data_IF_326306506841
#
_entry.id   IF_326306506841
#
_cell.length_a   1.000
_cell.length_b   1.000
_cell.length_c   1.000
_cell.angle_alpha   90.00
_cell.angle_beta   90.00
_cell.angle_gamma   90.00
#
_symmetry.space_group_name_H-M   'P 1'
#
loop_
_entity.id
_entity.type
_entity.pdbx_description
1 polymer ?
#
# COMPACT_ATOMS: atom_id res chain seq x y z
N UNK A 1 -17.91 -24.83 -6.74
CA UNK A 1 -17.73 -22.66 -7.16
C UNK A 1 -16.08 -22.28 -6.19
N UNK A 2 -15.10 -22.33 -6.85
CA UNK A 2 -13.89 -21.68 -6.17
C UNK A 2 -14.14 -20.53 -5.50
N UNK A 3 -14.02 -20.76 -4.14
CA UNK A 3 -14.44 -19.81 -3.65
C UNK A 3 -13.09 -18.68 -3.75
N UNK A 4 -13.53 -17.58 -3.93
CA UNK A 4 -12.76 -16.46 -4.52
C UNK A 4 -12.15 -15.98 -3.06
N UNK A 5 -10.33 -16.35 -2.78
CA UNK A 5 -9.81 -15.82 -1.97
C UNK A 5 -10.07 -13.92 -1.80
N UNK A 6 -10.03 -13.54 -0.60
CA UNK A 6 -10.17 -11.92 0.15
C UNK A 6 -8.71 -11.67 0.25
N UNK A 7 -8.54 -10.65 -0.66
CA UNK A 7 -7.62 -9.76 -0.49
C UNK A 7 -7.72 -8.37 0.32
N UNK A 8 -6.92 -7.77 1.57
CA UNK A 8 -7.01 -6.57 1.45
C UNK A 8 -6.29 -5.33 0.84
N UNK A 9 -6.18 -4.42 0.15
CA UNK A 9 -5.56 -3.61 -0.32
C UNK A 9 -5.28 -2.41 -0.23
N UNK A 10 -4.04 -1.56 0.30
CA UNK A 10 -3.89 -0.53 0.64
C UNK A 10 -4.20 0.78 -0.87
N UNK A 11 -5.32 1.39 -0.44
CA UNK A 11 -5.73 1.99 -1.50
C UNK A 11 -5.31 3.39 -0.96
N UNK A 12 -4.41 4.08 -1.92
CA UNK A 12 -4.96 5.47 -1.37
C UNK A 12 -4.95 6.71 -2.28
N UNK A 13 -5.77 6.16 -3.61
CA UNK A 13 -6.34 6.77 -4.28
C UNK A 13 -5.03 7.38 -5.78
N UNK A 14 -4.11 6.98 -5.08
CA UNK A 14 -2.95 7.27 -5.97
C UNK A 14 -2.90 6.23 -7.14
N UNK A 15 -2.45 6.66 -8.76
CA UNK A 15 -1.97 5.51 -9.52
C UNK A 15 -1.42 4.50 -9.12
N UNK A 16 -0.77 4.18 -8.59
CA UNK A 16 0.02 2.93 -8.00
C UNK A 16 -0.64 1.78 -7.24
N UNK A 17 -1.17 2.38 -6.02
CA UNK A 17 -2.59 1.94 -5.00
C UNK A 17 -3.52 1.24 -6.16
N UNK A 18 -4.23 2.21 -7.13
CA UNK A 18 -5.49 2.03 -8.00
C UNK A 18 -5.18 0.59 -9.22
N UNK A 19 -3.51 0.38 -9.50
CA UNK A 19 -3.37 -0.57 -10.22
C UNK A 19 -2.65 -1.73 -9.52
N UNK A 20 -2.89 -1.73 -8.14
CA UNK A 20 -2.51 -2.73 -7.65
C UNK A 20 -3.63 -3.64 -7.20
N UNK A 21 -4.64 -2.81 -6.86
CA UNK A 21 -6.11 -2.96 -6.25
C UNK A 21 -6.19 -3.63 -7.76
N UNK A 22 -6.72 -3.21 -8.73
CA UNK A 22 -6.95 -3.81 -10.36
C UNK A 22 -6.47 -5.26 -10.48
N UNK A 23 -4.82 -5.25 -10.18
CA UNK A 23 -3.68 -6.28 -10.55
C UNK A 23 -4.91 -7.41 -9.84
N UNK A 24 -5.48 -7.14 -8.60
CA UNK A 24 -5.65 -7.95 -7.13
C UNK A 24 -7.36 -8.65 -7.79
N UNK A 25 -7.98 -8.25 -8.12
CA UNK A 25 -9.43 -7.64 -8.78
C UNK A 25 -9.19 -8.52 -9.96
N UNK A 26 -8.28 -8.66 -10.80
CA UNK A 26 -7.70 -9.58 -12.37
C UNK A 26 -7.73 -10.85 -12.03
N UNK A 27 -6.67 -10.97 -10.63
CA UNK A 27 -6.17 -12.29 -9.99
C UNK A 27 -7.22 -13.29 -9.62
N UNK A 28 -8.51 -12.52 -9.76
CA UNK A 28 -10.00 -13.16 -8.79
C UNK A 28 -10.39 -13.16 -7.70
N UNK A 29 -9.39 -12.26 -6.62
CA UNK A 29 -9.28 -12.11 -5.21
C UNK A 29 -10.94 -10.78 -4.89
N UNK A 30 -11.60 -11.57 -3.97
CA UNK A 30 -12.56 -10.77 -3.50
C UNK A 30 -12.00 -9.52 -2.98
N UNK A 31 -12.21 -8.18 -3.19
CA UNK A 31 -11.42 -6.88 -2.37
C UNK A 31 -12.12 -6.22 -0.93
N UNK A 32 -11.15 -5.90 -0.22
CA UNK A 32 -11.44 -4.97 0.88
C UNK A 32 -10.49 -3.74 0.83
N UNK A 33 -11.09 -2.79 0.74
CA UNK A 33 -10.00 -1.47 0.27
C UNK A 33 -9.90 -0.95 1.68
N UNK A 34 -8.58 -1.00 2.39
CA UNK A 34 -7.79 0.05 3.50
C UNK A 34 -7.34 1.52 2.92
N UNK A 35 -7.37 2.40 3.21
CA UNK A 35 -7.24 3.77 2.95
C UNK A 35 -7.01 4.83 4.54
N UNK A 36 -5.69 5.04 4.56
CA UNK A 36 -5.35 5.89 6.06
C UNK A 36 -5.08 7.22 5.53
N UNK A 37 -5.89 8.32 6.22
CA UNK A 37 -5.77 9.46 6.56
C UNK A 37 -4.78 9.24 7.75
N UNK A 38 -3.59 10.13 7.54
CA UNK A 38 -2.22 10.22 8.06
C UNK A 38 -1.60 11.39 8.14
N UNK A 39 -2.36 12.91 8.38
CA UNK A 39 -2.27 14.19 8.42
C UNK A 39 -1.75 14.65 6.94
N UNK A 40 -2.02 13.96 5.61
CA UNK A 40 -1.59 14.20 4.57
C UNK A 40 -2.26 15.58 3.68
N UNK A 41 -1.86 16.41 3.47
CA UNK A 41 -1.89 17.76 2.83
C UNK A 41 -2.93 17.31 1.66
N UNK A 42 -3.19 16.61 0.97
CA UNK A 42 -3.54 16.28 -0.30
C UNK A 42 -5.40 15.51 -0.13
N UNK A 43 -6.32 16.38 0.81
CA UNK A 43 -7.37 15.44 0.72
C UNK A 43 -8.14 14.96 -0.49
N UNK A 44 -8.10 15.24 -1.78
CA UNK A 44 -8.87 14.72 -2.48
C UNK A 44 -8.34 13.28 -2.90
N UNK A 45 -6.84 12.96 -2.41
CA UNK A 45 -6.43 11.76 -2.71
C UNK A 45 -7.62 10.31 -2.13
N UNK A 46 -8.28 10.95 -0.91
CA UNK A 46 -9.24 9.82 -0.06
C UNK A 46 -10.51 9.60 -1.20
N UNK A 47 -11.02 10.80 -1.27
CA UNK A 47 -12.24 10.73 -2.61
C UNK A 47 -11.85 10.00 -3.90
N UNK A 48 -10.77 10.18 -4.44
CA UNK A 48 -9.85 9.01 -5.06
C UNK A 48 -10.45 8.11 -5.24
N UNK A 49 -9.51 7.59 -3.73
CA UNK A 49 -9.93 6.40 -3.41
C UNK A 49 -10.86 5.69 -3.12
N UNK A 50 -12.53 6.08 -2.51
CA UNK A 50 -13.32 6.05 -3.07
C UNK A 50 -14.01 6.03 -4.23
N UNK A 51 -13.65 6.27 -5.09
CA UNK A 51 -13.95 6.47 -6.43
C UNK A 51 -13.68 4.84 -6.94
N UNK A 52 -12.37 4.92 -6.82
CA UNK A 52 -11.69 3.79 -7.29
C UNK A 52 -12.05 2.82 -6.97
N UNK A 53 -12.77 2.46 -5.39
CA UNK A 53 -13.07 1.57 -5.15
C UNK A 53 -14.51 1.27 -5.46
N UNK A 54 -14.81 2.34 -5.67
CA UNK A 54 -16.58 1.86 -6.56
C UNK A 54 -16.23 1.01 -7.87
N UNK A 55 -15.87 1.57 -8.56
CA UNK A 55 -15.20 1.43 -10.33
C UNK A 55 -15.19 -0.12 -10.32
N UNK A 56 -14.07 -0.53 -8.68
CA UNK A 56 -13.25 -1.72 -9.11
C UNK A 56 -14.63 -3.03 -8.61
N UNK A 57 -16.06 -2.27 -8.11
CA UNK A 57 -16.75 -3.04 -6.83
C UNK A 57 -16.60 -3.79 -5.55
N UNK A 58 -15.53 -2.98 -4.81
CA UNK A 58 -15.36 -2.82 -3.76
C UNK A 58 -16.35 -2.55 -2.69
N UNK A 59 -17.18 -3.55 -2.35
CA UNK A 59 -18.00 -2.95 -1.66
C UNK A 59 -17.77 -3.05 0.21
N UNK A 60 -16.59 -3.36 1.03
CA UNK A 60 -15.89 -3.08 2.21
C UNK A 60 -14.73 -2.10 1.70
N UNK A 61 -15.08 -0.72 1.95
CA UNK A 61 -13.67 0.21 2.19
C UNK A 61 -13.81 0.56 3.29
N UNK A 62 -12.49 0.67 4.35
CA UNK A 62 -12.26 0.96 5.60
C UNK A 62 -10.86 2.31 5.38
N UNK A 63 -11.66 3.56 5.94
CA UNK A 63 -10.77 4.54 5.55
C UNK A 63 -11.13 4.96 7.83
N UNK A 64 -9.56 4.74 8.43
CA UNK A 64 -8.87 5.28 9.34
C UNK A 64 -7.70 6.31 9.64
N UNK A 65 -8.60 6.99 10.33
CA UNK A 65 -7.47 8.23 10.74
C UNK A 65 -6.50 7.55 11.88
N UNK A 66 -4.83 7.84 11.14
CA UNK A 66 -3.08 7.94 11.99
C UNK A 66 -2.91 8.80 11.98
N UNK A 67 -2.87 9.81 12.92
CA UNK A 67 -2.11 11.07 12.92
C UNK A 67 -1.04 11.12 12.95
N UNK A 68 -0.07 10.48 11.67
CA UNK A 68 1.08 10.25 12.15
C UNK A 68 2.59 11.56 11.26
N UNK A 69 1.76 12.61 11.03
CA UNK A 69 2.06 14.02 10.79
C UNK A 69 2.47 14.37 11.81
N UNK A 70 2.11 14.03 13.07
CA UNK A 70 2.62 14.32 14.56
C UNK A 70 4.06 14.48 14.68
N UNK A 71 4.67 13.36 13.62
CA UNK A 71 6.31 13.04 14.20
C UNK A 71 6.61 13.71 13.47
N UNK A 72 6.59 14.46 12.60
CA UNK A 72 7.52 15.55 11.35
C UNK A 72 7.86 14.99 10.83
N UNK A 73 8.99 15.87 10.10
CA UNK A 73 9.69 15.42 8.96
C UNK A 73 9.57 14.93 7.66
N UNK A 74 8.39 15.42 7.28
CA UNK A 74 8.16 15.06 5.85
C UNK A 74 7.50 16.49 5.35
N UNK A 75 7.91 16.79 3.47
CA UNK A 75 7.06 17.92 3.07
C UNK A 75 5.75 17.36 2.59
N UNK A 76 5.21 16.05 3.46
CA UNK A 76 3.65 15.85 2.63
C UNK A 76 2.85 15.72 4.04
N UNK A 77 3.49 16.29 4.88
CA UNK A 77 2.46 16.64 6.23
C UNK A 77 3.21 17.70 6.84
N UNK A 78 4.11 18.71 6.61
CA UNK A 78 4.39 20.62 6.98
C UNK A 78 4.74 21.14 6.03
N UNK A 79 4.07 21.88 5.54
CA UNK A 79 4.01 22.99 4.53
C UNK A 79 4.66 23.95 5.07
N UNK A 80 5.91 23.76 5.65
CA UNK A 80 6.50 24.90 6.40
C UNK A 80 8.10 24.25 5.50
N UNK A 81 8.28 22.74 4.97
CA UNK A 81 9.64 21.97 4.70
C UNK A 81 9.91 22.27 3.15
N UNK A 82 10.59 22.78 2.57
CA UNK A 82 11.11 22.96 1.44
C UNK A 82 11.00 21.67 0.42
N UNK A 83 10.53 21.44 -0.74
CA UNK A 83 10.90 20.31 -1.50
C UNK A 83 12.13 20.83 -1.92
N UNK A 84 13.53 20.04 -1.94
CA UNK A 84 14.36 20.43 -2.49
C UNK A 84 14.42 20.43 -4.71
N UNK A 85 14.94 21.44 -4.75
CA UNK A 85 14.35 21.93 -6.57
C UNK A 85 15.72 21.18 -7.10
N UNK A 86 16.93 20.77 -6.22
CA UNK A 86 18.16 19.93 -6.62
C UNK A 86 17.52 17.88 -6.59
N UNK A 87 17.50 17.56 -7.42
CA UNK A 87 17.00 15.89 -7.61
C UNK A 87 16.72 15.07 -6.77
N UNK A 88 16.46 14.27 -6.71
CA UNK A 88 16.79 13.29 -5.80
C UNK A 88 17.86 12.33 -5.89
N UNK A 89 19.01 12.47 -5.29
CA UNK A 89 20.10 12.02 -4.93
C UNK A 89 20.20 10.09 -4.58
N UNK A 90 20.21 9.15 -4.54
CA UNK A 90 20.12 7.39 -4.39
C UNK A 90 20.34 7.36 -2.95
N UNK A 91 21.23 8.11 -2.28
CA UNK A 91 21.90 8.02 -1.06
C UNK A 91 21.23 9.23 -0.07
N UNK A 92 20.13 9.99 -0.68
CA UNK A 92 19.43 10.70 0.60
C UNK A 92 18.20 10.52 0.46
N UNK A 93 17.53 10.33 1.69
CA UNK A 93 15.95 10.16 1.75
C UNK A 93 15.60 11.26 1.60
N UNK A 94 14.32 11.00 0.68
CA UNK A 94 13.82 12.64 -0.24
C UNK A 94 12.89 13.21 1.15
N UNK A 95 12.63 14.89 0.83
CA UNK A 95 11.55 14.96 1.83
C UNK A 95 10.68 14.80 1.86
N UNK A 96 9.95 14.00 1.06
CA UNK A 96 8.09 13.79 0.72
C UNK A 96 8.57 12.23 1.87
N UNK A 97 9.58 11.94 2.24
CA UNK A 97 9.54 10.60 2.95
C UNK A 97 8.64 10.77 4.44
N UNK A 98 8.10 10.13 5.05
CA UNK A 98 6.95 10.09 6.16
C UNK A 98 7.63 9.34 6.85
N UNK A 99 8.32 9.41 8.04
CA UNK A 99 9.01 8.31 8.62
C UNK A 99 7.88 7.28 8.96
N UNK A 100 8.65 6.34 8.64
CA UNK A 100 7.78 4.98 8.52
C UNK A 100 6.55 4.63 8.54
N UNK A 101 6.31 5.21 7.46
CA UNK A 101 4.62 5.26 7.36
C UNK A 101 4.24 4.07 6.75
N UNK A 102 4.90 3.53 5.85
CA UNK A 102 4.70 2.43 5.33
C UNK A 102 4.21 1.10 6.07
N UNK A 103 5.26 0.93 7.59
CA UNK A 103 5.49 0.35 8.70
C UNK A 103 4.28 0.12 9.25
N UNK A 104 3.51 1.16 9.12
CA UNK A 104 2.12 1.40 10.32
C UNK A 104 1.19 0.85 9.23
N UNK A 105 1.32 1.24 7.91
CA UNK A 105 0.32 0.57 7.44
C UNK A 105 -0.11 -0.43 7.21
N UNK A 106 1.16 -1.39 6.23
CA UNK A 106 1.44 -2.79 6.70
C UNK A 106 0.74 -3.16 7.58
N UNK A 107 1.34 -2.84 8.87
CA UNK A 107 0.83 -3.24 10.36
C UNK A 107 -0.87 -3.26 10.40
N UNK A 108 -1.29 -1.73 9.93
CA UNK A 108 -3.19 -1.77 10.10
C UNK A 108 -4.01 -2.75 9.29
N UNK A 109 -3.15 -3.32 7.85
CA UNK A 109 -3.57 -3.74 7.14
C UNK A 109 -3.29 -5.38 7.41
N UNK A 110 -2.30 -5.86 8.01
CA UNK A 110 -2.55 -7.22 8.57
C UNK A 110 -3.70 -7.27 9.89
N UNK A 111 -3.37 -6.34 10.41
CA UNK A 111 -4.86 -6.37 11.37
C UNK A 111 -6.22 -6.62 10.55
N UNK A 112 -6.18 -6.22 9.55
CA UNK A 112 -7.23 -6.41 8.76
C UNK A 112 -7.41 -7.48 8.37
N UNK A 113 -6.60 -7.45 7.54
CA UNK A 113 -6.60 -9.16 7.00
C UNK A 113 -6.58 -10.49 8.11
N UNK A 114 -6.24 -10.19 8.80
CA UNK A 114 -6.20 -11.30 9.96
C UNK A 114 -8.14 -11.54 10.16
N UNK A 115 -8.70 -10.17 10.49
CA UNK A 115 -9.86 -10.05 11.05
C UNK A 115 -10.73 -10.34 9.94
N UNK A 116 -10.20 -10.02 8.78
CA UNK A 116 -11.43 -10.31 7.68
C UNK A 116 -11.35 -12.25 6.89
N UNK A 117 -10.46 -12.72 7.44
CA UNK A 117 -9.76 -13.80 6.94
C UNK A 117 -8.81 -13.59 5.86
N UNK A 118 -8.52 -12.02 5.31
CA UNK A 118 -8.22 -12.33 3.71
C UNK A 118 -6.66 -13.43 3.77
N UNK A 119 -6.48 -13.93 2.51
CA UNK A 119 -5.04 -14.33 2.27
C UNK A 119 -4.15 -13.68 1.65
N UNK A 120 -4.42 -12.53 1.37
CA UNK A 120 -3.16 -11.40 0.59
C UNK A 120 -3.50 -10.28 1.09
N UNK A 121 -2.45 -9.17 1.09
CA UNK A 121 -2.54 -8.35 1.08
C UNK A 121 -1.75 -7.39 0.05
N UNK A 122 -2.80 -6.72 -0.97
CA UNK A 122 -1.84 -5.74 -2.28
C UNK A 122 -1.30 -4.09 -1.45
N UNK A 123 -0.24 -4.48 -1.94
CA UNK A 123 0.79 -3.10 -1.85
C UNK A 123 0.36 -2.15 -2.94
N UNK A 124 0.94 -1.19 -3.12
CA UNK A 124 1.30 -0.12 -3.96
C UNK A 124 2.44 0.24 -4.42
N UNK A 125 3.09 -0.42 -3.86
CA UNK A 125 4.82 0.02 -3.53
C UNK A 125 5.17 -0.14 -4.58
N UNK A 126 5.89 1.17 -5.63
CA UNK A 126 6.70 0.87 -6.47
C UNK A 126 8.58 0.88 -6.08
N UNK A 127 9.37 0.63 -6.98
CA UNK A 127 10.61 1.07 -6.57
C UNK A 127 11.69 1.82 -7.46
N UNK A 128 10.79 2.14 -8.41
CA UNK A 128 11.67 3.14 -9.56
C UNK A 128 11.21 4.72 -9.42
N UNK A 129 10.18 4.70 -8.85
CA UNK A 129 9.78 6.02 -8.07
C UNK A 129 10.59 6.27 -7.14
N UNK A 130 10.94 5.67 -6.38
CA UNK A 130 11.07 5.91 -5.20
C UNK A 130 12.60 5.42 -4.38
N UNK A 131 13.58 5.75 -5.01
CA UNK A 131 14.92 5.78 -5.10
C UNK A 131 15.17 6.24 -3.82
N UNK A 132 15.47 5.54 -2.56
CA UNK A 132 15.56 6.75 -1.59
C UNK A 132 14.80 6.42 -0.28
N UNK A 133 13.77 5.39 -0.27
CA UNK A 133 12.62 4.86 0.53
C UNK A 133 13.03 3.76 1.60
N UNK A 134 13.47 3.45 2.39
CA UNK A 134 14.30 2.49 3.07
C UNK A 134 12.90 1.89 3.56
N UNK A 135 11.47 1.60 3.20
CA UNK A 135 9.93 1.13 3.34
C UNK A 135 9.61 0.61 2.48
N UNK A 136 10.59 0.94 0.70
CA UNK A 136 9.91 0.50 -0.50
C UNK A 136 11.00 -0.69 -0.78
N UNK A 137 12.05 -1.42 0.04
CA UNK A 137 12.91 -1.99 -0.82
C UNK A 137 12.42 -3.46 -0.96
N UNK A 138 13.04 -4.63 -0.97
CA UNK A 138 12.88 -5.65 -1.07
C UNK A 138 12.78 -6.42 0.60
N UNK A 139 14.13 -6.06 1.00
CA UNK A 139 14.60 -6.56 2.18
C UNK A 139 13.89 -6.57 3.22
N UNK A 140 12.56 -4.70 2.84
CA UNK A 140 11.81 -4.79 4.18
C UNK A 140 10.80 -5.91 3.76
N UNK A 141 10.01 -5.76 2.51
CA UNK A 141 9.39 -6.53 2.82
C UNK A 141 8.76 -8.16 2.72
N UNK A 142 10.19 -8.58 2.67
CA UNK A 142 10.76 -9.77 3.00
C UNK A 142 10.42 -9.81 4.62
N UNK A 143 11.28 -8.69 5.48
CA UNK A 143 11.53 -8.97 6.99
C UNK A 143 9.89 -8.58 7.24
N UNK A 144 8.81 -7.73 6.78
CA UNK A 144 7.16 -7.82 6.62
C UNK A 144 7.01 -9.35 6.78
N UNK A 145 6.93 -9.65 5.31
CA UNK A 145 6.50 -10.96 5.22
C UNK A 145 6.79 -12.28 6.55
N UNK A 146 8.06 -12.24 6.84
CA UNK A 146 8.58 -13.02 7.74
C UNK A 146 7.94 -12.86 9.33
N UNK A 147 7.38 -11.44 9.43
CA UNK A 147 6.74 -11.10 10.53
C UNK A 147 5.19 -11.10 10.36
N UNK A 148 4.54 -11.19 9.41
CA UNK A 148 3.54 -11.65 9.05
C UNK A 148 3.43 -13.13 9.42
N UNK A 149 3.84 -13.96 9.40
CA UNK A 149 4.52 -15.66 9.09
C UNK A 149 4.12 -15.66 10.86
N UNK A 150 4.29 -15.26 11.61
CA UNK A 150 4.47 -14.94 13.10
C UNK A 150 3.35 -14.22 14.66
N UNK A 151 3.11 -13.43 13.28
CA UNK A 151 2.34 -12.74 14.51
C UNK A 151 1.00 -12.59 14.29
N UNK A 152 0.67 -13.21 13.61
CA UNK A 152 -0.94 -13.43 13.39
C UNK A 152 -1.47 -15.37 13.46
N UNK A 153 -2.55 -15.55 14.46
CA UNK A 153 -3.06 -17.19 14.25
C UNK A 153 -3.13 -17.26 12.94
N UNK A 154 -3.75 -16.95 11.59
CA UNK A 154 -3.51 -17.38 10.52
C UNK A 154 -1.72 -17.89 10.06
N UNK A 155 -1.40 -17.05 10.78
CA UNK A 155 0.29 -17.40 10.26
C UNK A 155 0.78 -18.60 11.30
N UNK A 156 0.22 -19.00 12.44
CA UNK A 156 0.85 -19.83 12.91
C UNK A 156 0.65 -21.31 12.62
N UNK A 157 -0.81 -21.37 12.28
CA UNK A 157 -1.47 -22.19 11.71
C UNK A 157 -1.14 -22.54 10.19
N UNK A 158 -0.07 -21.89 9.71
CA UNK A 158 -0.06 -22.23 8.10
C UNK A 158 -0.57 -21.76 7.15
N UNK A 159 -1.33 -20.83 7.50
CA UNK A 159 -2.36 -19.88 6.83
C UNK A 159 -2.45 -18.36 6.95
N UNK A 160 -0.71 -18.38 6.10
CA UNK A 160 -0.23 -17.13 6.23
C UNK A 160 -0.79 -16.09 5.18
N UNK A 161 -1.30 -14.80 6.00
CA UNK A 161 -1.53 -13.78 4.70
C UNK A 161 -0.70 -13.12 4.13
N UNK A 162 -0.35 -13.87 2.48
CA UNK A 162 0.46 -13.10 1.82
C UNK A 162 1.04 -11.58 1.25
N UNK A 163 1.76 -10.66 1.63
CA UNK A 163 2.32 -9.39 0.94
C UNK A 163 2.72 -9.59 -0.51
N UNK A 164 2.02 -8.43 -1.40
CA UNK A 164 1.77 -8.52 -2.47
C UNK A 164 1.95 -7.34 -3.17
N UNK A 165 3.67 -6.87 -3.80
CA UNK A 165 3.74 -5.68 -3.77
C UNK A 165 4.01 -6.06 -5.95
N UNK A 166 2.72 -5.89 -6.46
CA UNK A 166 3.03 -6.33 -8.17
C UNK A 166 3.76 -5.05 -9.09
N UNK A 167 4.09 -4.06 -8.12
CA UNK A 167 4.88 -2.83 -9.04
C UNK A 167 6.21 -3.08 -8.74
N UNK A 168 6.75 -3.52 -7.76
CA UNK A 168 8.09 -3.63 -7.26
C UNK A 168 9.36 -3.85 -8.18
N UNK A 169 8.85 -4.98 -9.14
CA UNK A 169 9.47 -4.83 -10.78
C UNK A 169 9.47 -5.13 -11.91
N UNK A 170 8.56 -3.67 -11.91
CA UNK A 170 8.06 -3.74 -13.07
C UNK A 170 7.85 -2.59 -13.77
N UNK A 171 8.27 -1.91 -14.46
CA UNK A 171 7.83 -0.89 -15.57
C UNK A 171 6.34 -0.37 -15.92
N UNK A 172 5.81 0.59 -15.43
CA UNK A 172 4.29 0.88 -15.57
C UNK A 172 3.66 0.81 -16.80
N UNK A 173 4.53 0.99 -17.69
CA UNK A 173 4.31 0.74 -18.98
C UNK A 173 4.01 -0.70 -19.86
N UNK A 174 4.71 -1.94 -18.74
CA UNK A 174 4.84 -2.89 -19.51
C UNK A 174 3.12 -4.05 -18.96
N UNK A 175 2.69 -2.80 -17.70
CA UNK A 175 1.22 -3.36 -16.83
C UNK A 175 0.14 -3.13 -17.62
N UNK A 176 0.36 -2.18 -18.17
CA UNK A 176 -1.09 -1.69 -18.39
C UNK A 176 -1.07 -2.38 -20.13
N UNK A 177 -0.54 -2.81 -20.63
CA UNK A 177 -0.12 -3.55 -21.91
C UNK A 177 -0.73 -4.93 -21.96
N UNK A 178 -0.87 -5.77 -20.25
CA UNK A 178 -0.93 -7.13 -20.19
C UNK A 178 -2.55 -7.11 -19.27
N UNK A 179 -2.93 -5.62 -18.62
CA UNK A 179 -4.53 -5.77 -18.28
C UNK A 179 -5.17 -5.11 -19.54
N UNK A 180 -5.03 -4.66 -20.87
CA UNK A 180 -5.75 -4.94 -21.71
C UNK A 180 -5.88 -6.07 -23.22
N UNK A 181 -5.28 -6.82 -22.66
CA UNK A 181 -5.25 -8.30 -23.31
C UNK A 181 -5.66 -9.57 -22.68
#
# INVERSE_FOLDING_TARGET
MCDKSLAVVLLSGGLDSATSAAIAAAQGYKLVALSLRYGQLHHKELESAKTIAKELDINSHYIIDVDIAQWGGSSLTDESLSIPLDGVSPHNIPSTYVPGRNTVFIALALSLAEAKGAKAIFLGINMIDYSGYPDCRSEYLKAYQDLANISSKAGIEGNTIELIAPLIKKPKLILFKKLLN
#
